data_IF_968885501130
#
_entry.id   IF_968885501130
#
_cell.length_a   1.000
_cell.length_b   1.000
_cell.length_c   1.000
_cell.angle_alpha   90.00
_cell.angle_beta   90.00
_cell.angle_gamma   90.00
#
_symmetry.space_group_name_H-M   'P 1'
#
loop_
_entity.id
_entity.type
_entity.pdbx_description
1 polymer ?
#
# COMPACT_ATOMS: atom_id res chain seq x y z
N UNK A 1 18.24 25.56 -3.13
CA UNK A 1 18.01 24.86 -1.51
C UNK A 1 19.00 23.90 -0.99
N UNK A 2 19.71 23.91 -0.12
CA UNK A 2 20.41 22.34 0.16
C UNK A 2 19.84 20.70 0.72
N UNK A 3 20.55 20.09 0.31
CA UNK A 3 19.57 18.85 0.93
C UNK A 3 19.98 18.75 2.61
N UNK A 4 18.63 18.07 3.28
CA UNK A 4 18.87 17.82 4.37
C UNK A 4 19.42 16.97 4.95
N UNK A 5 20.54 17.00 5.81
CA UNK A 5 21.58 16.15 6.44
C UNK A 5 20.61 15.46 7.34
N UNK A 6 21.45 13.95 7.46
CA UNK A 6 21.20 13.25 8.48
C UNK A 6 19.94 13.62 9.93
N UNK A 7 20.29 14.51 10.52
CA UNK A 7 20.11 14.86 11.61
C UNK A 7 18.38 15.70 11.18
N UNK A 8 18.34 16.93 10.09
CA UNK A 8 17.23 17.13 9.43
C UNK A 8 16.08 16.11 8.90
N UNK A 9 16.91 15.38 8.39
CA UNK A 9 15.90 14.25 7.94
C UNK A 9 15.27 13.40 9.11
N UNK A 10 15.79 13.23 10.23
CA UNK A 10 15.05 12.17 11.33
C UNK A 10 14.09 13.45 12.26
N UNK A 11 14.50 14.84 12.38
CA UNK A 11 13.66 15.59 12.50
C UNK A 11 12.01 15.73 11.47
N UNK A 12 12.03 15.72 10.19
CA UNK A 12 11.18 16.18 9.59
C UNK A 12 10.18 14.42 9.54
N UNK A 13 11.30 13.31 9.61
CA UNK A 13 10.10 12.42 9.84
C UNK A 13 9.94 11.72 11.10
N UNK A 14 10.04 12.37 12.42
CA UNK A 14 9.11 12.38 13.82
C UNK A 14 8.30 13.15 13.57
N UNK A 15 8.26 14.52 12.91
CA UNK A 15 7.18 15.57 12.49
C UNK A 15 6.36 14.91 12.09
N UNK A 16 6.03 14.36 10.86
CA UNK A 16 5.04 13.77 9.82
C UNK A 16 4.78 12.76 10.66
N UNK A 17 5.48 11.41 11.30
CA UNK A 17 4.90 10.83 12.22
C UNK A 17 3.67 10.79 13.55
N UNK A 18 4.29 12.03 14.12
CA UNK A 18 3.65 12.79 15.04
C UNK A 18 1.75 12.98 14.40
N UNK A 19 1.87 13.35 13.36
CA UNK A 19 0.36 14.18 12.44
C UNK A 19 -0.60 12.76 12.22
N UNK A 20 0.44 11.50 12.28
CA UNK A 20 -0.66 10.63 11.94
C UNK A 20 -1.75 10.08 12.71
N UNK A 21 -3.09 10.01 12.47
CA UNK A 21 -4.07 9.92 12.98
C UNK A 21 -4.82 8.42 12.90
N UNK A 22 -3.98 8.08 12.00
CA UNK A 22 -4.53 6.65 10.80
C UNK A 22 -3.84 5.52 10.85
N UNK A 23 -4.05 4.07 10.50
CA UNK A 23 -3.15 3.33 10.22
C UNK A 23 -3.19 2.53 9.21
N UNK A 24 -2.07 2.61 7.97
CA UNK A 24 -2.02 1.97 6.86
C UNK A 24 -1.20 0.47 6.82
N UNK A 25 -1.99 -0.32 6.02
CA UNK A 25 -1.73 -1.74 5.35
C UNK A 25 -1.81 -2.14 4.27
N UNK A 26 -1.09 -3.17 3.47
CA UNK A 26 -0.88 -3.34 2.44
C UNK A 26 -1.66 -4.95 2.22
N UNK A 27 -2.44 -5.37 1.21
CA UNK A 27 -2.71 -6.53 1.20
C UNK A 27 -2.03 -7.24 -0.37
N UNK A 28 -1.00 -8.27 -0.84
CA UNK A 28 -1.01 -8.45 -2.09
C UNK A 28 -1.16 -9.63 -2.19
N UNK A 29 -2.11 -10.03 -3.55
CA UNK A 29 -2.45 -10.94 -3.46
C UNK A 29 -1.53 -11.43 -5.34
N UNK A 30 -0.59 -12.48 -5.01
CA UNK A 30 0.11 -12.93 -5.66
C UNK A 30 0.96 -12.22 -6.80
N UNK A 31 1.74 -11.16 -6.13
CA UNK A 31 2.88 -10.70 -6.29
C UNK A 31 3.70 -11.23 -6.79
N UNK A 32 4.47 -11.74 -7.95
CA UNK A 32 5.35 -12.98 -8.38
C UNK A 32 6.89 -12.41 -8.21
N UNK A 33 6.73 -10.83 -8.69
CA UNK A 33 8.06 -10.75 -9.07
C UNK A 33 8.81 -10.35 -7.89
N UNK A 34 10.12 -10.52 -7.19
CA UNK A 34 10.45 -10.42 -5.82
C UNK A 34 11.56 -9.17 -5.67
N UNK A 35 11.60 -8.21 -7.57
CA UNK A 35 11.75 -7.26 -7.25
C UNK A 35 10.69 -6.25 -7.18
N UNK A 36 9.13 -6.39 -7.64
CA UNK A 36 8.14 -5.64 -7.37
C UNK A 36 7.85 -6.19 -6.01
N UNK A 37 7.45 -6.69 -5.02
CA UNK A 37 7.40 -7.23 -3.57
C UNK A 37 8.63 -6.44 -2.83
N UNK A 38 9.71 -6.27 -3.36
CA UNK A 38 10.85 -5.81 -2.70
C UNK A 38 10.24 -3.69 -2.47
N UNK A 39 9.85 -3.48 -3.86
CA UNK A 39 9.73 -2.10 -4.23
C UNK A 39 8.42 -1.82 -3.43
N UNK A 40 7.43 -2.65 -3.23
CA UNK A 40 6.34 -2.24 -2.64
C UNK A 40 6.85 -2.35 -1.04
N UNK A 41 7.63 -3.43 -0.89
CA UNK A 41 7.81 -3.14 0.76
C UNK A 41 8.78 -2.09 1.09
N UNK A 42 9.55 -1.53 0.39
CA UNK A 42 10.37 -0.27 0.61
C UNK A 42 9.14 0.87 0.50
N UNK A 43 8.67 1.25 -0.54
CA UNK A 43 7.05 2.06 -0.16
C UNK A 43 6.71 1.67 0.89
N UNK A 44 5.80 0.59 1.19
CA UNK A 44 5.25 0.41 2.73
C UNK A 44 6.06 0.95 3.99
N UNK A 45 7.03 0.66 3.87
CA UNK A 45 7.71 1.17 5.00
C UNK A 45 8.05 2.74 5.19
N UNK A 46 8.31 3.56 3.90
CA UNK A 46 8.59 4.46 3.92
C UNK A 46 7.13 5.66 4.13
N UNK A 47 5.83 5.18 3.83
CA UNK A 47 4.95 5.54 4.08
C UNK A 47 4.25 4.93 5.36
N UNK A 48 4.90 4.59 6.28
CA UNK A 48 5.11 3.99 7.51
C UNK A 48 3.89 2.88 7.80
N UNK A 49 3.13 2.34 7.01
CA UNK A 49 2.42 0.88 6.74
C UNK A 49 2.88 0.22 7.95
N UNK A 50 2.01 -0.61 8.67
CA UNK A 50 2.52 -1.57 10.02
C UNK A 50 2.36 -3.03 9.29
N UNK A 51 1.74 -3.41 8.23
CA UNK A 51 1.20 -4.65 7.97
C UNK A 51 1.19 -5.47 6.80
N UNK A 52 2.09 -5.97 6.40
CA UNK A 52 1.64 -6.68 4.90
C UNK A 52 0.96 -8.30 5.21
N UNK A 53 -0.05 -8.35 4.58
CA UNK A 53 -0.96 -9.83 4.08
C UNK A 53 -0.75 -10.15 3.01
N UNK A 54 0.06 -10.88 3.00
CA UNK A 54 0.50 -11.83 1.21
C UNK A 54 -0.35 -12.82 1.48
N UNK A 55 -0.63 -13.17 0.45
CA UNK A 55 -1.45 -13.81 -0.27
C UNK A 55 -1.10 -14.74 -1.87
N UNK A 56 -0.17 -15.91 -1.70
CA UNK A 56 0.14 -16.60 -2.63
C UNK A 56 1.31 -15.71 -3.23
N UNK A 57 2.05 -15.23 -2.45
CA UNK A 57 3.56 -13.97 -3.06
C UNK A 57 4.47 -15.24 -3.05
N UNK A 58 5.16 -14.98 -4.22
CA UNK A 58 6.38 -16.04 -4.86
C UNK A 58 7.29 -16.02 -3.82
N UNK A 59 7.86 -14.51 -3.51
CA UNK A 59 9.23 -13.85 -2.62
C UNK A 59 8.14 -13.68 -0.89
N UNK A 60 8.52 -14.44 0.27
CA UNK A 60 8.53 -13.29 1.12
C UNK A 60 9.59 -12.13 1.47
N UNK A 61 9.08 -11.20 2.37
CA UNK A 61 9.75 -9.91 3.12
C UNK A 61 11.15 -10.33 3.09
N UNK A 62 11.46 -12.10 4.04
CA UNK A 62 13.03 -12.50 4.40
C UNK A 62 13.65 -12.32 3.07
N UNK A 63 13.35 -13.06 2.08
CA UNK A 63 14.14 -13.87 0.80
C UNK A 63 14.77 -12.52 0.06
N UNK A 64 16.06 -13.19 0.16
CA UNK A 64 16.97 -12.04 -0.31
C UNK A 64 17.44 -11.32 -1.16
N UNK A 65 16.60 -11.67 -2.21
CA UNK A 65 16.48 -10.76 -3.50
C UNK A 65 15.02 -9.59 -3.33
N UNK A 66 14.36 -9.93 -3.00
CA UNK A 66 13.12 -8.93 -1.85
C UNK A 66 13.79 -7.96 -1.19
N UNK A 67 14.58 -8.27 0.23
CA UNK A 67 15.96 -7.64 0.63
C UNK A 67 16.38 -6.26 0.19
N UNK A 68 17.21 -6.96 -1.08
CA UNK A 68 18.22 -6.36 -1.95
C UNK A 68 17.12 -5.32 -2.55
N UNK A 69 16.31 -5.74 -3.05
CA UNK A 69 15.03 -4.66 -3.26
C UNK A 69 14.77 -3.76 -2.71
N UNK A 70 13.93 -4.23 -1.03
CA UNK A 70 13.59 -3.39 -0.42
C UNK A 70 14.88 -2.75 0.24
N UNK A 71 16.33 -3.02 0.56
CA UNK A 71 17.20 -1.89 0.82
C UNK A 71 17.07 -2.19 2.19
N UNK A 72 16.67 -3.32 2.81
CA UNK A 72 16.74 -3.52 4.27
C UNK A 72 15.69 -3.04 4.89
N UNK A 73 14.63 -2.28 4.59
CA UNK A 73 13.26 -1.71 5.15
C UNK A 73 12.52 -2.18 5.26
N UNK A 74 12.46 -3.93 4.97
CA UNK A 74 11.29 -4.70 5.57
C UNK A 74 11.06 -5.58 7.25
N UNK A 75 12.53 -4.74 7.58
CA UNK A 75 12.46 -5.11 9.39
C UNK A 75 11.64 -3.65 10.18
N UNK A 76 11.20 -3.20 9.24
CA UNK A 76 9.91 -1.61 9.64
C UNK A 76 8.54 -2.12 9.45
N UNK A 77 8.24 -3.67 9.47
CA UNK A 77 7.08 -3.65 8.89
C UNK A 77 6.78 -5.36 9.36
N UNK A 78 5.50 -5.72 9.97
CA UNK A 78 5.31 -6.91 9.91
C UNK A 78 4.48 -7.94 9.02
N UNK A 79 4.14 -8.83 8.61
CA UNK A 79 3.93 -9.56 7.75
C UNK A 79 3.06 -10.95 8.00
N UNK A 80 2.24 -11.24 7.63
CA UNK A 80 1.32 -12.34 7.81
C UNK A 80 0.80 -13.32 6.23
N UNK A 81 1.20 -14.67 6.21
CA UNK A 81 0.81 -15.58 5.18
C UNK A 81 -0.44 -15.92 5.26
N UNK A 82 -1.02 -15.72 4.43
CA UNK A 82 -2.52 -16.73 3.90
C UNK A 82 -2.16 -17.54 2.76
N UNK A 83 -3.48 -18.43 3.00
CA UNK A 83 -3.64 -19.37 1.53
C UNK A 83 -4.75 -19.08 0.87
N UNK A 84 -5.61 -17.79 1.55
CA UNK A 84 -6.91 -17.25 0.26
C UNK A 84 -6.71 -16.07 1.04
N UNK A 85 -7.25 -15.27 -0.13
CA UNK A 85 -7.35 -13.56 -0.15
C UNK A 85 -8.59 -13.55 0.72
N UNK A 86 -9.34 -14.01 0.81
CA UNK A 86 -10.65 -14.03 1.74
C UNK A 86 -10.56 -13.86 3.16
N UNK A 87 -9.73 -14.88 3.85
CA UNK A 87 -8.82 -15.23 5.12
C UNK A 87 -7.67 -13.97 5.52
N UNK A 88 -7.33 -13.26 4.23
CA UNK A 88 -6.08 -12.27 4.53
C UNK A 88 -7.02 -11.01 4.26
N UNK A 89 -7.89 -10.75 3.57
CA UNK A 89 -8.77 -9.56 3.76
C UNK A 89 -9.65 -9.74 5.21
N UNK A 90 -10.25 -10.82 5.29
CA UNK A 90 -11.16 -10.98 7.06
C UNK A 90 -10.20 -10.55 8.42
N UNK A 91 -8.74 -11.07 7.97
CA UNK A 91 -7.99 -10.20 9.03
C UNK A 91 -7.25 -9.40 9.41
N UNK A 92 -7.69 -8.36 7.91
CA UNK A 92 -7.14 -7.03 7.91
C UNK A 92 -8.72 -6.64 8.45
N UNK A 93 -9.69 -6.64 8.22
CA UNK A 93 -11.04 -6.20 8.96
C UNK A 93 -11.37 -6.78 10.31
N UNK A 94 -10.27 -7.61 11.15
CA UNK A 94 -10.26 -7.88 12.36
C UNK A 94 -9.38 -6.78 13.29
N UNK A 95 -8.46 -6.79 12.06
CA UNK A 95 -6.67 -5.56 12.74
C UNK A 95 -7.67 -4.10 12.70
N UNK A 96 -8.81 -3.98 12.02
CA UNK A 96 -9.75 -2.63 12.15
C UNK A 96 -9.50 -2.33 10.98
N UNK A 97 -8.87 -2.74 9.87
CA UNK A 97 -8.49 -1.81 8.35
C UNK A 97 -9.90 -2.55 7.86
N UNK A 98 -10.21 -1.32 6.97
CA UNK A 98 -11.11 -1.08 5.63
C UNK A 98 -9.98 -1.35 4.11
N UNK A 99 -10.55 -2.57 3.42
CA UNK A 99 -9.45 -2.92 2.88
C UNK A 99 -10.19 -2.61 1.62
N UNK A 100 -9.50 -1.64 0.67
CA UNK A 100 -9.66 -0.83 -0.61
C UNK A 100 -9.13 -1.46 -1.63
N UNK A 101 -9.31 -2.28 -2.52
CA UNK A 101 -8.67 -3.03 -3.85
C UNK A 101 -8.19 -1.34 -4.93
N UNK A 102 -7.05 -2.19 -5.67
CA UNK A 102 -6.84 -0.63 -6.19
C UNK A 102 -6.38 -1.87 -7.80
N UNK A 103 -7.56 -1.63 -8.87
CA UNK A 103 -7.55 -2.44 -9.78
C UNK A 103 -8.34 -1.45 -10.82
N UNK A 104 -7.99 -1.26 -11.99
CA UNK A 104 -9.13 -1.04 -13.28
C UNK A 104 -10.05 -2.02 -13.21
N UNK A 105 -11.08 -2.17 -12.71
CA UNK A 105 -12.43 -2.87 -12.46
C UNK A 105 -14.05 -2.32 -12.88
N UNK A 106 -15.06 -2.85 -13.35
CA UNK A 106 -16.12 -2.14 -13.23
C UNK A 106 -16.77 -1.79 -11.93
N UNK A 107 -17.24 -0.92 -11.99
CA UNK A 107 -17.88 0.12 -10.40
C UNK A 107 -16.98 0.13 -9.75
N UNK A 108 -15.66 0.38 -10.07
CA UNK A 108 -14.79 1.08 -9.73
C UNK A 108 -14.60 2.72 -9.34
N UNK A 109 -14.27 3.22 -8.23
CA UNK A 109 -14.28 4.76 -8.68
C UNK A 109 -12.64 4.93 -8.12
N UNK A 110 -13.07 6.53 -8.68
CA UNK A 110 -11.47 6.97 -8.88
C UNK A 110 -10.94 7.06 -7.31
N UNK A 111 -9.20 6.61 -7.34
CA UNK A 111 -9.10 6.35 -5.87
C UNK A 111 -9.14 7.80 -4.98
N UNK A 112 -9.03 8.93 -5.69
CA UNK A 112 -9.58 10.17 -4.71
C UNK A 112 -10.90 10.66 -4.47
N UNK A 113 -11.96 9.68 -5.11
CA UNK A 113 -12.67 10.07 -4.53
C UNK A 113 -13.54 8.71 -3.26
N UNK A 114 -12.92 7.51 -3.61
CA UNK A 114 -12.78 6.92 -2.58
C UNK A 114 -12.48 7.30 -0.98
N UNK A 115 -13.50 6.78 0.37
CA UNK A 115 -12.97 7.61 1.37
C UNK A 115 -11.60 6.66 2.03
N UNK A 116 -10.30 7.09 2.24
CA UNK A 116 -9.38 6.52 2.69
C UNK A 116 -8.87 6.86 4.16
N UNK A 117 -9.87 7.82 4.17
CA UNK A 117 -9.42 8.76 5.78
C UNK A 117 -9.29 8.18 6.78
N UNK A 118 -9.97 6.93 6.84
CA UNK A 118 -9.33 5.90 8.02
C UNK A 118 -8.55 5.19 8.05
N UNK A 119 -8.53 4.08 9.24
CA UNK A 119 -7.51 2.82 8.79
C UNK A 119 -7.99 1.53 7.45
N UNK A 120 -6.61 1.84 6.72
CA UNK A 120 -7.04 1.40 4.87
C UNK A 120 -5.45 0.20 5.07
N UNK A 121 -6.24 -0.82 4.34
CA UNK A 121 -5.61 -1.71 3.58
C UNK A 121 -5.16 -2.00 2.36
N UNK A 122 -4.85 -1.13 1.86
CA UNK A 122 -4.52 -1.19 0.14
C UNK A 122 -4.09 -2.61 -0.14
N UNK A 123 -5.15 -3.17 -1.28
CA UNK A 123 -4.83 -4.49 -2.32
C UNK A 123 -4.24 -3.78 -3.11
N UNK A 124 -3.56 -4.89 -3.67
CA UNK A 124 -2.82 -4.96 -4.69
C UNK A 124 -2.70 -6.58 -5.72
N UNK A 125 -2.69 -6.38 -7.06
CA UNK A 125 -2.39 -8.04 -7.25
C UNK A 125 -1.41 -8.31 -8.04
N UNK A 126 -1.56 -9.58 -8.75
CA UNK A 126 -0.68 -9.98 -9.68
C UNK A 126 -0.55 -8.31 -11.03
N UNK A 127 1.40 -8.72 -11.32
CA UNK A 127 1.47 -7.46 -12.25
C UNK A 127 0.64 -7.50 -13.60
N UNK A 128 -0.28 -9.02 -13.76
CA UNK A 128 -0.41 -8.88 -15.44
C UNK A 128 -1.88 -9.35 -15.15
N UNK A 129 -2.25 -9.84 -14.40
CA UNK A 129 -3.78 -10.17 -13.96
C UNK A 129 -4.53 -8.90 -12.96
N UNK A 130 -3.93 -8.09 -12.43
CA UNK A 130 -4.44 -8.24 -11.30
C UNK A 130 -4.93 -8.54 -10.04
N UNK A 131 -5.87 -8.09 -9.11
CA UNK A 131 -6.59 -8.63 -8.60
C UNK A 131 -7.39 -9.59 -8.97
N UNK A 132 -8.18 -10.86 -8.25
CA UNK A 132 -8.84 -11.73 -8.84
C UNK A 132 -10.34 -10.98 -8.66
N UNK A 133 -10.83 -12.02 -9.01
CA UNK A 133 -12.78 -11.87 -8.85
C UNK A 133 -12.88 -12.31 -6.98
N UNK A 134 -12.07 -12.75 -7.03
CA UNK A 134 -12.48 -13.36 -4.93
C UNK A 134 -11.88 -12.30 -4.38
N UNK A 135 -10.42 -11.38 -4.95
CA UNK A 135 -10.22 -10.30 -4.15
C UNK A 135 -11.27 -9.24 -4.26
N UNK A 136 -11.97 -9.32 -5.10
CA UNK A 136 -12.54 -7.96 -5.27
C UNK A 136 -13.74 -7.74 -5.09
N UNK A 137 -14.35 -9.26 -4.49
CA UNK A 137 -15.43 -9.40 -3.94
C UNK A 137 -15.31 -9.17 -2.28
N UNK A 138 -13.80 -9.59 -2.42
CA UNK A 138 -13.73 -9.65 -0.92
C UNK A 138 -13.00 -8.11 -0.63
N UNK A 139 -13.04 -6.90 -1.08
CA UNK A 139 -12.62 -5.65 -1.18
C UNK A 139 -14.27 -4.83 -0.17
N UNK A 140 -13.91 -4.05 0.42
CA UNK A 140 -14.82 -3.15 1.15
C UNK A 140 -15.23 -1.81 0.04
N UNK A 141 -14.36 -1.82 -0.93
CA UNK A 141 -14.37 -0.57 -1.91
C UNK A 141 -13.04 -0.76 -2.91
N UNK A 142 -13.62 -0.32 -3.95
CA UNK A 142 -12.91 -0.70 -5.31
C UNK A 142 -11.89 0.29 -5.84
N UNK A 143 -10.99 0.94 -5.95
CA UNK A 143 -10.68 2.10 -6.21
C UNK A 143 -9.81 1.97 -7.83
N UNK A 144 -9.57 3.26 -8.90
CA UNK A 144 -8.44 2.92 -9.94
C UNK A 144 -7.60 4.34 -9.57
N UNK A 145 -6.26 4.33 -10.15
CA UNK A 145 -5.85 5.35 -10.47
C UNK A 145 -5.87 5.88 -11.78
N UNK A 146 -6.56 7.17 -12.23
CA UNK A 146 -7.21 7.47 -13.53
C UNK A 146 -5.48 8.12 -14.57
N UNK A 147 -5.23 7.35 -15.74
CA UNK A 147 -4.29 7.65 -16.38
C UNK A 147 -4.94 8.26 -17.81
N UNK A 148 -4.26 9.09 -18.01
CA UNK A 148 -4.69 9.94 -19.42
C UNK A 148 -3.64 9.37 -20.55
N UNK A 149 -2.72 8.43 -20.60
CA UNK A 149 -1.56 8.14 -21.20
C UNK A 149 -2.67 6.57 -21.92
N UNK A 150 -1.81 6.40 -22.91
CA UNK A 150 -2.25 5.38 -23.98
C UNK A 150 -1.79 3.47 -22.99
N UNK A 151 -1.21 3.59 -22.07
CA UNK A 151 -0.88 2.31 -21.44
C UNK A 151 -1.75 1.26 -20.75
N UNK A 152 -1.89 0.15 -20.62
CA UNK A 152 -3.02 -0.46 -19.72
C UNK A 152 -2.65 -0.47 -18.54
N UNK A 153 -1.69 -0.01 -18.10
CA UNK A 153 -1.41 -0.59 -16.53
C UNK A 153 -0.03 0.61 -16.07
N UNK A 154 -0.07 0.41 -15.01
CA UNK A 154 1.28 1.35 -13.86
C UNK A 154 2.28 0.39 -13.72
N UNK A 155 1.85 -0.89 -13.90
CA UNK A 155 2.94 -1.73 -12.77
C UNK A 155 2.55 -1.82 -11.40
N UNK A 156 2.23 -2.40 -10.99
CA UNK A 156 1.93 -2.86 -9.73
C UNK A 156 2.19 -2.64 -8.20
N UNK A 157 3.71 -2.09 -8.17
CA UNK A 157 4.60 -1.70 -7.42
C UNK A 157 4.41 0.07 -7.39
N UNK A 158 4.29 0.47 -8.89
CA UNK A 158 4.26 1.85 -8.77
C UNK A 158 2.83 2.02 -8.59
N UNK A 159 1.63 1.41 -9.08
CA UNK A 159 0.29 1.23 -8.62
C UNK A 159 0.40 1.75 -7.15
N UNK A 160 0.72 0.43 -6.09
CA UNK A 160 1.00 0.25 -4.88
C UNK A 160 1.46 1.62 -4.26
N UNK A 161 2.59 2.36 -4.98
CA UNK A 161 2.70 3.33 -4.41
C UNK A 161 2.07 4.97 -4.45
N UNK A 162 1.60 4.77 -5.79
CA UNK A 162 0.48 5.72 -5.72
C UNK A 162 -0.43 5.69 -4.89
N UNK A 163 -0.94 4.69 -4.75
CA UNK A 163 -2.37 4.19 -3.98
C UNK A 163 -1.71 4.76 -2.20
N UNK A 164 -0.38 4.32 -1.86
CA UNK A 164 -0.29 4.46 -0.28
C UNK A 164 0.02 5.86 -0.30
N UNK A 165 0.57 6.31 -0.90
CA UNK A 165 0.34 8.05 -0.98
C UNK A 165 -0.58 9.11 -1.06
N UNK A 166 -1.64 8.62 -1.76
CA UNK A 166 -3.26 8.93 -1.70
C UNK A 166 -3.56 8.85 -0.65
N UNK A 167 -3.44 7.73 0.06
CA UNK A 167 -4.46 6.92 1.35
C UNK A 167 -4.01 7.90 2.27
N UNK A 168 -2.14 8.23 2.40
CA UNK A 168 -1.67 9.43 3.80
C UNK A 168 -2.18 10.38 3.50
N UNK A 169 -2.46 10.95 2.21
CA UNK A 169 -2.42 12.39 1.88
C UNK A 169 -4.22 12.74 2.45
N UNK A 170 -5.09 11.87 2.43
CA UNK A 170 -6.30 11.64 2.62
C UNK A 170 -6.56 11.51 4.03
N UNK A 171 -5.36 10.82 5.02
CA UNK A 171 -5.27 10.67 6.30
C UNK A 171 -4.83 12.13 6.84
N UNK A 172 -3.72 12.43 5.94
CA UNK A 172 -2.99 14.12 7.00
C UNK A 172 -4.43 15.02 6.01
N UNK A 173 -5.66 15.69 5.31
CA UNK A 173 -5.96 15.69 5.31
C UNK A 173 -6.95 16.53 6.34
N UNK A 174 -7.77 14.64 6.41
CA UNK A 174 -8.44 14.35 7.57
C UNK A 174 -8.01 15.31 9.13
N UNK A 175 -6.87 14.90 9.47
CA UNK A 175 -6.52 15.08 10.35
C UNK A 175 -6.06 17.01 10.53
N UNK A 176 -6.02 17.89 9.61
CA UNK A 176 -6.11 19.34 9.74
C UNK A 176 -4.48 19.43 9.17
N UNK A 177 -3.84 18.61 8.87
CA UNK A 177 -2.78 18.56 8.67
C UNK A 177 -2.33 19.01 7.18
N UNK A 178 -2.88 20.17 6.77
CA UNK A 178 -3.12 21.21 5.29
C UNK A 178 -1.60 21.56 5.68
N UNK A 179 -0.73 21.40 4.48
CA UNK A 179 0.74 21.88 4.29
C UNK A 179 0.37 23.30 4.37
N UNK A 180 -0.69 23.82 3.54
CA UNK A 180 -1.24 25.42 3.24
C UNK A 180 -1.49 26.16 4.04
N UNK A 181 -1.22 26.01 5.54
CA UNK A 181 -1.74 26.16 6.86
C UNK A 181 -0.05 27.09 7.79
#
# INVERSE_FOLDING_TARGET
MPQLNGTGLKRLHREWRRRRTARLALLLEAVDSPFNVGSIVRTAAAMGAETLYLVRVSAAPNDPKVQKAAMGTQRYLTWRDFETVEDAAAAARRDGYRVVGLELADEAEPLFAVDAAGDTCLAVGHEDRGLTPAALAACDAVAYIPQLGRVGSLGVATAAAVGAYEVRRQQFAAAGADPSG
#
